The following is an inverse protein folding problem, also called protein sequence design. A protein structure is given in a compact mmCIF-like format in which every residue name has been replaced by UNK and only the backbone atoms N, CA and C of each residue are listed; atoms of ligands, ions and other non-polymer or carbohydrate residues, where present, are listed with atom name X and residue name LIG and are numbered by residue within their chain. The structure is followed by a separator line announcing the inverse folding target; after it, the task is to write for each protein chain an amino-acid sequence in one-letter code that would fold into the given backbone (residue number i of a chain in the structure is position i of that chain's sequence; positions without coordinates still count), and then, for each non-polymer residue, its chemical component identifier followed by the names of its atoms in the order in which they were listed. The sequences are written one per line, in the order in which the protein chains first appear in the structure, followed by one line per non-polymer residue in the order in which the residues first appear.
data_IF_941928781487
#
_entry.id   IF_941928781487
#
_cell.length_a   1.000
_cell.length_b   1.000
_cell.length_c   1.000
_cell.angle_alpha   90.00
_cell.angle_beta   90.00
_cell.angle_gamma   90.00
#
_symmetry.space_group_name_H-M   'P 1'
#
loop_
_entity.id
_entity.type
_entity.pdbx_description
1 polymer ?
#
# COMPACT_ATOMS: atom_id res chain seq x y z
N UNK A 1 -26.21 -12.10 9.01
CA UNK A 1 -25.21 -12.95 8.75
C UNK A 1 -24.91 -11.68 7.35
N UNK A 2 -25.50 -10.79 6.23
CA UNK A 2 -24.97 -10.01 5.94
C UNK A 2 -23.95 -8.90 6.00
N UNK A 3 -23.93 -8.77 7.48
CA UNK A 3 -23.42 -7.19 8.01
C UNK A 3 -21.86 -7.89 8.48
N UNK A 4 -21.84 -9.02 8.46
CA UNK A 4 -20.15 -9.77 9.08
C UNK A 4 -19.35 -9.58 7.57
N UNK A 5 -20.40 -10.20 6.50
CA UNK A 5 -19.00 -9.96 5.24
C UNK A 5 -18.93 -8.33 4.55
N UNK A 6 -19.98 -7.53 4.82
CA UNK A 6 -19.83 -6.57 4.40
C UNK A 6 -18.99 -5.86 5.39
N UNK A 7 -19.04 -6.14 6.76
CA UNK A 7 -17.58 -5.07 7.76
C UNK A 7 -16.19 -5.83 7.32
N UNK A 8 -16.69 -7.47 7.00
CA UNK A 8 -14.93 -8.06 6.54
C UNK A 8 -14.26 -7.08 5.32
N UNK A 9 -15.02 -6.95 4.37
CA UNK A 9 -14.92 -6.70 3.35
C UNK A 9 -14.57 -4.52 3.61
N UNK A 10 -15.38 -4.43 4.73
CA UNK A 10 -14.90 -2.62 4.87
C UNK A 10 -13.79 -2.69 6.05
N UNK A 11 -13.31 -3.67 6.65
CA UNK A 11 -12.02 -3.81 7.64
C UNK A 11 -11.33 -3.93 6.79
N UNK A 12 -10.96 -4.61 6.07
CA UNK A 12 -9.96 -4.72 4.97
C UNK A 12 -9.89 -3.89 3.70
N UNK A 13 -10.72 -3.16 3.45
CA UNK A 13 -10.16 -1.32 2.92
C UNK A 13 -9.85 -1.00 3.56
N UNK A 14 -10.30 -0.61 4.63
CA UNK A 14 -9.60 0.27 6.00
C UNK A 14 -8.14 -0.17 6.09
N UNK A 15 -7.44 -1.31 6.13
CA UNK A 15 -6.82 -1.81 6.15
C UNK A 15 -5.62 -1.87 5.05
N UNK A 16 -6.01 -1.47 4.40
CA UNK A 16 -5.32 -1.28 3.14
C UNK A 16 -5.11 -0.22 2.71
N UNK A 17 -5.96 0.72 3.46
CA UNK A 17 -5.41 2.35 3.27
C UNK A 17 -4.58 2.86 4.93
N UNK A 18 -2.99 2.98 3.81
CA UNK A 18 -2.10 3.53 4.82
C UNK A 18 -2.55 5.45 5.12
N UNK A 19 -3.00 5.87 5.97
CA UNK A 19 -3.88 6.96 6.42
C UNK A 19 -2.46 7.63 6.30
N UNK A 20 -2.31 8.30 5.89
CA UNK A 20 -1.03 9.07 5.06
C UNK A 20 -1.26 10.16 6.30
N UNK A 21 -1.76 9.78 7.47
CA UNK A 21 -1.62 11.32 8.65
C UNK A 21 -0.88 11.57 9.34
N UNK A 22 0.39 10.83 9.52
CA UNK A 22 1.66 10.91 10.49
C UNK A 22 2.63 12.32 9.39
N UNK A 23 2.22 12.49 8.80
CA UNK A 23 3.69 13.67 7.84
C UNK A 23 2.85 14.69 8.42
N UNK A 24 1.75 15.64 8.37
CA UNK A 24 1.44 16.79 8.34
C UNK A 24 2.14 17.59 9.52
N UNK A 25 2.51 16.68 10.76
CA UNK A 25 3.28 17.58 12.09
C UNK A 25 4.56 17.57 11.92
N UNK A 26 5.22 17.56 11.00
CA UNK A 26 6.67 17.76 10.91
C UNK A 26 7.11 18.14 9.98
N UNK A 27 6.20 19.05 9.26
CA UNK A 27 6.55 20.23 7.81
C UNK A 27 6.79 20.97 8.66
N UNK A 28 5.76 21.32 10.10
CA UNK A 28 5.98 22.94 10.44
C UNK A 28 6.80 23.45 11.35
N UNK A 29 7.63 22.42 12.26
CA UNK A 29 8.69 22.43 12.75
C UNK A 29 9.82 22.59 12.09
N UNK A 30 10.13 22.26 10.70
CA UNK A 30 11.42 22.14 9.38
C UNK A 30 11.28 23.86 9.19
N UNK A 31 9.94 23.94 8.87
CA UNK A 31 9.87 25.78 8.24
C UNK A 31 10.26 26.48 9.46
N UNK A 32 9.88 26.67 11.11
CA UNK A 32 9.66 27.59 11.73
C UNK A 32 11.96 27.68 12.44
N UNK A 33 12.35 26.48 11.64
CA UNK A 33 13.50 26.25 11.62
C UNK A 33 14.44 27.48 10.46
N UNK A 34 14.39 27.51 9.73
CA UNK A 34 14.42 27.81 8.49
C UNK A 34 14.36 29.59 8.72
N UNK A 35 13.56 30.08 9.11
CA UNK A 35 13.12 31.56 9.25
C UNK A 35 13.79 32.17 10.53
N UNK A 36 14.32 31.55 11.44
CA UNK A 36 14.90 32.35 12.42
C UNK A 36 16.80 32.60 11.87
N UNK A 37 17.19 31.69 11.54
CA UNK A 37 18.52 32.01 10.92
C UNK A 37 18.60 33.07 9.69
N UNK A 38 17.49 33.15 9.00
CA UNK A 38 17.89 33.98 7.80
C UNK A 38 17.38 35.43 8.05
N UNK A 39 17.37 35.86 9.36
CA UNK A 39 16.87 37.20 9.76
C UNK A 39 18.26 37.90 10.46
N UNK A 40 19.34 36.92 10.95
CA UNK A 40 20.69 37.11 10.94
C UNK A 40 21.65 37.65 10.04
N UNK A 41 21.32 37.46 9.12
CA UNK A 41 22.49 37.79 7.99
C UNK A 41 22.44 39.08 7.62
N UNK A 42 21.40 39.62 7.59
CA UNK A 42 21.11 41.05 6.61
C UNK A 42 21.71 42.37 7.70
N UNK A 43 23.34 42.51 7.94
CA UNK A 43 24.18 43.57 8.81
C UNK A 43 25.51 42.80 8.50
N UNK A 44 25.84 43.05 7.79
CA UNK A 44 27.17 43.15 7.53
C UNK A 44 27.62 43.27 6.10
N UNK A 45 28.78 43.97 5.76
CA UNK A 45 29.50 43.91 4.86
C UNK A 45 29.95 43.45 2.96
N UNK A 46 29.73 43.97 2.67
CA UNK A 46 30.31 44.33 1.07
C UNK A 46 31.97 44.33 0.98
N UNK A 47 32.18 42.91 0.55
CA UNK A 47 33.73 42.75 -0.43
C UNK A 47 33.70 41.05 -0.97
N UNK A 48 33.96 40.91 -1.70
CA UNK A 48 35.35 40.13 -2.29
C UNK A 48 34.36 38.53 -2.81
N UNK A 49 34.27 38.56 -3.88
CA UNK A 49 34.24 37.82 -4.76
C UNK A 49 34.84 36.35 -4.46
N UNK A 50 34.21 35.61 -3.83
CA UNK A 50 34.36 33.82 -3.84
C UNK A 50 33.66 33.14 -4.00
N UNK A 51 33.75 32.32 -5.27
CA UNK A 51 32.66 31.26 -5.75
C UNK A 51 33.03 30.40 -4.45
N UNK A 52 32.18 30.04 -3.51
CA UNK A 52 31.80 28.94 -2.55
C UNK A 52 30.46 28.87 -2.54
N UNK A 53 29.67 28.51 -3.08
CA UNK A 53 28.15 27.72 -2.67
C UNK A 53 28.10 27.67 -1.68
N UNK A 54 27.21 28.58 -1.47
CA UNK A 54 25.98 28.55 -0.65
C UNK A 54 25.11 27.29 -1.07
N UNK A 55 24.75 26.46 -0.58
CA UNK A 55 24.22 25.48 -0.44
C UNK A 55 22.70 25.73 -0.26
N UNK A 56 22.08 26.17 -1.02
CA UNK A 56 20.91 26.79 -1.55
C UNK A 56 19.65 25.75 -1.00
N UNK A 57 19.04 26.41 0.37
CA UNK A 57 18.30 25.65 1.83
C UNK A 57 17.20 25.44 0.76
N UNK A 58 17.03 25.71 -1.06
CA UNK A 58 15.82 25.21 -1.06
C UNK A 58 16.39 24.15 -2.10
N UNK A 59 17.04 23.44 -2.70
CA UNK A 59 17.69 22.49 -2.97
C UNK A 59 17.56 21.00 -1.82
N UNK A 60 17.28 21.50 -0.41
CA UNK A 60 17.43 20.96 1.10
C UNK A 60 15.78 20.11 0.51
N UNK A 61 14.86 20.35 0.23
CA UNK A 61 13.69 19.56 -0.06
C UNK A 61 14.02 19.30 -1.72
N UNK A 62 14.22 18.16 -1.74
CA UNK A 62 14.12 16.95 -2.42
C UNK A 62 12.69 16.89 -2.88
N UNK A 63 11.97 17.32 -3.75
CA UNK A 63 10.62 17.15 -4.34
C UNK A 63 11.29 15.46 -3.95
N UNK A 64 10.52 14.64 -3.00
CA UNK A 64 9.79 13.18 -2.86
C UNK A 64 10.21 12.66 -4.36
N UNK A 65 11.46 12.06 -5.15
CA UNK A 65 11.36 11.60 -6.10
C UNK A 65 10.53 10.65 -6.28
N UNK A 66 9.40 11.55 -7.53
CA UNK A 66 9.41 10.33 -8.46
C UNK A 66 10.06 9.35 -9.15
N UNK A 67 10.86 8.50 -8.28
CA UNK A 67 11.51 7.40 -8.79
C UNK A 67 11.30 7.88 -10.26
N UNK A 68 12.10 8.17 -11.55
CA UNK A 68 11.83 8.10 -12.67
C UNK A 68 11.62 6.56 -12.80
N UNK A 69 10.40 6.45 -12.81
CA UNK A 69 9.97 4.73 -13.64
C UNK A 69 10.83 4.27 -14.78
N UNK A 70 11.88 4.00 -14.98
CA UNK A 70 12.15 3.61 -16.37
C UNK A 70 10.63 3.03 -17.27
N UNK A 71 10.74 3.30 -18.09
CA UNK A 71 9.47 3.01 -18.88
C UNK A 71 9.31 1.91 -18.99
N UNK A 72 7.74 1.66 -17.97
CA UNK A 72 7.36 0.36 -17.65
C UNK A 72 7.65 -0.55 -18.91
N UNK A 73 8.75 -1.57 -18.83
CA UNK A 73 8.70 -2.31 -19.78
C UNK A 73 7.41 -3.04 -19.77
N UNK A 74 6.29 -3.17 -20.65
CA UNK A 74 4.92 -3.75 -21.35
C UNK A 74 5.47 -5.35 -20.76
N UNK A 75 6.24 -6.03 -19.93
CA UNK A 75 6.56 -7.20 -19.39
C UNK A 75 6.60 -6.84 -18.08
N UNK A 76 5.31 -7.19 -18.24
CA UNK A 76 4.89 -7.85 -16.29
C UNK A 76 5.46 -9.21 -16.24
N UNK A 77 6.48 -9.42 -15.43
CA UNK A 77 6.95 -11.15 -15.83
C UNK A 77 5.79 -11.76 -14.59
N UNK A 78 5.76 -12.97 -14.95
CA UNK A 78 4.78 -14.08 -14.35
C UNK A 78 5.28 -14.48 -12.70
N UNK A 79 7.23 -14.67 -12.81
CA UNK A 79 8.09 -14.44 -11.55
C UNK A 79 8.35 -13.35 -11.39
N UNK A 80 7.82 -12.24 -10.80
CA UNK A 80 8.19 -11.23 -9.94
C UNK A 80 8.05 -11.31 -7.99
N UNK A 81 8.79 -10.54 -7.97
CA UNK A 81 8.54 -10.31 -6.28
C UNK A 81 7.25 -9.44 -5.97
N UNK A 82 6.56 -8.98 -6.72
CA UNK A 82 4.67 -8.28 -7.13
C UNK A 82 4.03 -9.49 -6.91
N UNK A 83 4.14 -10.38 -7.71
CA UNK A 83 3.41 -11.96 -7.87
C UNK A 83 3.65 -12.55 -6.41
N UNK A 84 4.55 -12.85 -6.04
CA UNK A 84 4.54 -13.53 -4.50
C UNK A 84 3.70 -12.71 -3.81
N UNK A 85 4.00 -11.16 -3.46
CA UNK A 85 3.31 -10.39 -2.40
C UNK A 85 1.58 -10.49 -3.00
N UNK A 86 1.20 -10.62 -4.12
CA UNK A 86 -0.03 -11.08 -4.44
C UNK A 86 -0.79 -12.08 -3.90
N UNK A 87 0.10 -13.35 -4.15
CA UNK A 87 -0.15 -14.83 -3.58
C UNK A 87 -0.10 -14.81 -1.83
N UNK A 88 0.32 -13.94 -1.35
CA UNK A 88 0.67 -14.09 -0.06
C UNK A 88 0.04 -13.29 0.80
N UNK A 89 -0.86 -12.45 -0.02
CA UNK A 89 -1.92 -11.04 0.42
C UNK A 89 -3.29 -12.13 0.36
N UNK A 90 -3.42 -12.69 -0.25
CA UNK A 90 -4.80 -13.21 -0.66
C UNK A 90 -4.47 -14.58 -0.23
N UNK A 91 -3.83 -15.19 0.43
CA UNK A 91 -3.38 -16.29 0.96
C UNK A 91 -3.85 -15.58 2.56
N UNK A 92 -3.08 -14.84 3.20
CA UNK A 92 -3.09 -14.20 4.46
C UNK A 92 -4.53 -13.73 4.33
N UNK A 93 -5.36 -13.08 3.63
CA UNK A 93 -6.65 -12.45 3.77
C UNK A 93 -7.54 -13.82 4.06
N UNK A 94 -7.19 -14.84 3.25
CA UNK A 94 -8.47 -16.22 3.36
C UNK A 94 -7.54 -16.71 4.49
N UNK A 95 -7.09 -16.65 5.10
CA UNK A 95 -6.60 -17.35 6.41
C UNK A 95 -6.88 -16.16 7.69
N UNK A 96 -6.80 -15.05 8.16
CA UNK A 96 -7.11 -14.15 8.93
C UNK A 96 -8.74 -14.06 8.54
N UNK A 97 -9.23 -13.90 7.37
CA UNK A 97 -10.79 -13.90 7.38
C UNK A 97 -11.60 -14.89 8.25
N UNK A 98 -10.93 -16.34 7.72
CA UNK A 98 -11.43 -17.36 8.35
C UNK A 98 -11.75 -17.36 9.83
N UNK A 99 -10.13 -17.30 10.18
CA UNK A 99 -9.74 -17.54 11.52
C UNK A 99 -10.46 -16.00 12.32
N UNK A 100 -11.42 -14.76 11.90
CA UNK A 100 -11.81 -14.19 12.45
C UNK A 100 -13.35 -14.59 12.29
N UNK A 101 -14.11 -15.01 11.42
CA UNK A 101 -15.19 -16.17 11.25
C UNK A 101 -15.39 -17.05 12.01
N UNK A 102 -14.53 -18.02 12.65
CA UNK A 102 -14.14 -18.99 13.07
C UNK A 102 -14.77 -18.21 14.70
N UNK A 103 -13.71 -17.16 15.14
CA UNK A 103 -13.65 -17.00 16.46
C UNK A 103 -15.04 -15.99 16.43
N UNK A 104 -16.02 -15.63 15.50
CA UNK A 104 -17.29 -15.17 15.32
C UNK A 104 -18.32 -16.08 15.61
N UNK A 105 -17.88 -17.77 15.87
CA UNK A 105 -19.06 -18.86 15.96
C UNK A 105 -19.69 -19.42 14.59
N UNK A 106 -18.80 -19.20 13.04
CA UNK A 106 -19.49 -20.00 11.84
C UNK A 106 -18.89 -21.01 12.45
N UNK A 107 -20.10 -22.12 11.81
CA UNK A 107 -19.29 -23.27 11.45
C UNK A 107 -18.21 -22.82 10.14
N UNK A 108 -17.04 -24.58 10.06
CA UNK A 108 -15.80 -24.23 9.50
C UNK A 108 -16.82 -24.42 7.76
N UNK A 109 -17.35 -25.09 7.25
CA UNK A 109 -17.83 -24.46 5.76
C UNK A 109 -17.86 -23.28 5.94
N UNK A 110 -19.35 -22.67 6.68
CA UNK A 110 -19.41 -21.07 6.10
C UNK A 110 -18.35 -20.06 6.24
N UNK A 111 -17.26 -20.41 7.67
CA UNK A 111 -16.34 -19.61 7.82
C UNK A 111 -15.33 -19.74 6.24
N UNK A 112 -15.12 -20.81 5.71
CA UNK A 112 -13.98 -21.13 4.91
C UNK A 112 -14.63 -20.71 3.51
N UNK A 113 -15.80 -20.81 2.95
CA UNK A 113 -16.37 -20.04 1.94
C UNK A 113 -16.38 -18.76 1.81
N UNK A 114 -16.88 -18.30 2.88
CA UNK A 114 -16.80 -16.43 3.08
C UNK A 114 -15.54 -16.06 3.36
N UNK A 115 -14.66 -16.89 3.64
CA UNK A 115 -13.29 -16.11 3.70
C UNK A 115 -12.47 -15.91 2.43
N UNK A 116 -12.70 -17.39 1.48
CA UNK A 116 -12.27 -17.15 0.54
C UNK A 116 -12.83 -16.79 -0.82
N UNK A 117 -14.27 -16.34 -0.37
CA UNK A 117 -14.69 -16.02 -1.73
C UNK A 117 -14.71 -14.56 -1.34
N UNK A 118 -14.20 -13.87 0.28
CA UNK A 118 -13.79 -12.35 0.32
C UNK A 118 -12.34 -12.05 0.01
N UNK A 119 -11.45 -12.91 -0.16
CA UNK A 119 -10.07 -12.76 -0.77
C UNK A 119 -10.24 -12.51 -2.25
N UNK A 120 -10.99 -13.24 -2.87
CA UNK A 120 -11.38 -13.24 -4.53
C UNK A 120 -11.59 -11.65 -4.97
N UNK A 121 -12.87 -11.53 -4.12
CA UNK A 121 -13.60 -10.33 -4.36
C UNK A 121 -12.16 -9.14 -3.90
N UNK A 122 -11.50 -9.11 -2.79
CA UNK A 122 -11.06 -8.45 -2.61
C UNK A 122 -9.54 -8.30 -3.91
N UNK A 123 -9.19 -9.12 -4.71
CA UNK A 123 -7.85 -9.33 -5.69
C UNK A 123 -8.71 -8.71 -6.93
N UNK A 124 -9.96 -8.89 -6.84
CA UNK A 124 -10.54 -8.25 -8.27
C UNK A 124 -11.20 -6.96 -8.30
N UNK A 125 -11.43 -6.46 -6.50
CA UNK A 125 -12.03 -5.29 -6.46
C UNK A 125 -10.21 -4.26 -6.66
N UNK A 126 -9.27 -4.99 -6.04
CA UNK A 126 -8.23 -4.28 -6.85
C UNK A 126 -8.29 -3.75 -7.65
N UNK A 127 -7.88 -4.69 -8.98
CA UNK A 127 -7.85 -5.05 -10.21
C UNK A 127 -8.73 -3.73 -11.17
N UNK A 128 -10.06 -3.82 -10.60
CA UNK A 128 -11.01 -2.86 -11.25
C UNK A 128 -10.56 -1.65 -10.44
N UNK A 129 -10.33 -1.64 -9.42
CA UNK A 129 -9.80 0.12 -8.90
C UNK A 129 -8.78 0.69 -9.52
N UNK A 130 -7.71 -0.12 -9.89
CA UNK A 130 -6.76 0.62 -10.38
C UNK A 130 -7.11 0.92 -12.03
N UNK A 131 -7.66 0.80 -12.43
CA UNK A 131 -8.28 0.45 -13.82
C UNK A 131 -9.09 1.41 -14.01
N UNK A 132 -9.86 1.74 -12.60
CA UNK A 132 -10.98 2.76 -12.68
C UNK A 132 -9.74 4.66 -12.45
N UNK A 133 -8.79 4.29 -12.04
CA UNK A 133 -7.77 5.34 -11.84
C UNK A 133 -6.97 5.56 -13.06
N UNK A 134 -6.97 4.64 -13.85
CA UNK A 134 -6.18 5.11 -15.17
C UNK A 134 -5.13 4.18 -15.28
N UNK A 135 -4.63 2.90 -14.28
CA UNK A 135 -3.92 1.98 -13.69
C UNK A 135 -4.16 0.35 -14.82
N UNK A 136 -3.05 -0.20 -15.37
CA UNK A 136 -3.32 -1.20 -16.34
C UNK A 136 -4.29 -2.23 -15.21
N UNK A 137 -5.25 -3.02 -15.68
CA UNK A 137 -5.69 -4.54 -15.04
C UNK A 137 -4.85 -5.60 -15.19
N UNK A 138 -4.38 -6.36 -14.54
CA UNK A 138 -3.05 -7.24 -14.48
C UNK A 138 -4.08 -8.46 -14.04
N UNK A 139 -4.26 -9.12 -15.18
CA UNK A 139 -4.55 -10.95 -15.16
C UNK A 139 -3.86 -11.59 -14.76
N UNK A 140 -2.65 -11.41 -14.70
CA UNK A 140 -1.03 -11.69 -14.04
C UNK A 140 -1.48 -11.72 -11.80
N UNK A 141 -1.50 -10.49 -11.60
CA UNK A 141 -2.24 -10.37 -10.42
C UNK A 141 -3.71 -11.21 -9.75
N UNK A 142 -4.38 -10.93 -10.60
CA UNK A 142 -5.43 -12.29 -10.43
C UNK A 142 -5.19 -13.42 -10.41
N UNK A 143 -4.60 -13.70 -11.27
CA UNK A 143 -3.74 -15.36 -11.17
C UNK A 143 -3.30 -15.73 -9.96
N UNK A 144 -2.13 -14.83 -9.63
CA UNK A 144 -2.18 -15.36 -8.52
C UNK A 144 -2.14 -14.69 -7.04
N UNK A 145 -3.27 -13.88 -6.94
CA UNK A 145 -4.24 -13.47 -5.60
C UNK A 145 -5.12 -14.62 -5.85
N UNK A 146 -5.83 -15.79 -6.86
CA UNK A 146 -6.17 -16.79 -7.37
C UNK A 146 -5.56 -18.13 -6.92
N UNK A 147 -4.18 -17.94 -6.83
CA UNK A 147 -3.10 -19.10 -6.38
C UNK A 147 -3.15 -19.40 -5.19
N UNK A 148 -3.05 -18.21 -4.61
CA UNK A 148 -3.42 -17.88 -2.75
C UNK A 148 -3.98 -18.40 -2.29
N UNK A 149 -5.39 -17.70 -2.95
CA UNK A 149 -6.67 -18.00 -2.43
C UNK A 149 -6.76 -19.75 -2.48
N UNK A 150 -6.60 -20.56 -3.28
CA UNK A 150 -6.68 -21.75 -3.48
C UNK A 150 -5.82 -22.37 -2.81
N UNK A 151 -4.07 -21.93 -2.12
CA UNK A 151 -3.80 -22.48 -1.32
C UNK A 151 -3.83 -22.22 0.13
N UNK A 152 -5.05 -21.31 0.45
CA UNK A 152 -5.55 -21.24 1.60
C UNK A 152 -6.52 -22.43 1.86
N UNK A 153 -7.51 -22.22 0.71
CA UNK A 153 -8.53 -23.34 0.47
C UNK A 153 -8.06 -24.85 0.45
N UNK A 154 -7.12 -25.40 0.19
CA UNK A 154 -6.47 -26.26 0.37
C UNK A 154 -6.04 -26.60 1.86
N UNK A 155 -5.31 -25.99 2.47
CA UNK A 155 -4.71 -25.67 3.83
C UNK A 155 -6.24 -26.08 4.88
N UNK A 156 -7.20 -24.86 4.72
CA UNK A 156 -8.57 -25.47 5.58
C UNK A 156 -8.94 -26.21 5.42
N UNK A 157 -8.87 -27.07 3.95
CA UNK A 157 -10.01 -28.58 3.92
C UNK A 157 -9.03 -29.51 4.18
N UNK A 158 -8.16 -29.24 3.97
CA UNK A 158 -7.30 -30.45 5.01
C UNK A 158 -7.69 -30.29 6.52
N UNK A 159 -7.82 -29.65 7.44
CA UNK A 159 -7.98 -29.10 8.75
C UNK A 159 -9.95 -29.09 8.82
N UNK A 160 -10.87 -30.25 8.44
CA UNK A 160 -11.84 -30.55 8.96
C UNK A 160 -12.36 -31.26 10.11
#
# INVERSE_FOLDING_TARGET
MQTALVALVLAQLALVSPHTGAGAQLQDATMMRCTIRGADASAGDSARTAHRATPDCASAVRPRAHFDDPPRNDHDPWLGVDKVQHFAMAYGTAMFGYGVLRGAGASHDNAQAAALAGSLAAGLGKELYDRARGGPFSLKDLAWDALGTLAAWSLLSLNR
#
